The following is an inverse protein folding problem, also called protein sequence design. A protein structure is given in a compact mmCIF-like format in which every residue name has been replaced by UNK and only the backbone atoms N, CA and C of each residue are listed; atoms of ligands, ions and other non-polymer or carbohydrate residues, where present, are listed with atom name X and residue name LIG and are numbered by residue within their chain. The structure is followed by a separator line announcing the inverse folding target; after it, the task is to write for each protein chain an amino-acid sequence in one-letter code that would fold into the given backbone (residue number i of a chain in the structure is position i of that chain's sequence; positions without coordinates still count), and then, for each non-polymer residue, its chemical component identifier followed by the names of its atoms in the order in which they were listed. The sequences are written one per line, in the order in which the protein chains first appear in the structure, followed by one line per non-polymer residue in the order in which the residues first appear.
data_IF_246324922454
#
_entry.id   IF_246324922454
#
_cell.length_a   1.000
_cell.length_b   1.000
_cell.length_c   1.000
_cell.angle_alpha   90.00
_cell.angle_beta   90.00
_cell.angle_gamma   90.00
#
_symmetry.space_group_name_H-M   'P 1'
#
loop_
_entity.id
_entity.type
_entity.pdbx_description
1 polymer ?
#
# COMPACT_ATOMS: atom_id res chain seq x y z
N UNK A 1 -17.04 18.39 -10.31
CA UNK A 1 -16.55 17.85 -9.32
C UNK A 1 -15.20 18.40 -9.58
N UNK A 2 -14.57 19.44 -8.05
CA UNK A 2 -13.30 19.36 -8.67
C UNK A 2 -12.31 18.32 -8.27
N UNK A 3 -11.35 18.22 -9.16
CA UNK A 3 -10.49 17.24 -9.42
C UNK A 3 -9.19 17.66 -8.25
N UNK A 4 -8.95 17.19 -7.30
CA UNK A 4 -7.89 16.43 -6.38
C UNK A 4 -6.86 16.68 -7.44
N UNK A 5 -5.65 17.77 -7.87
CA UNK A 5 -4.73 18.16 -8.67
C UNK A 5 -3.63 17.53 -7.50
N UNK A 6 -3.46 16.07 -7.74
CA UNK A 6 -2.10 15.57 -7.30
C UNK A 6 -0.96 15.48 -8.31
N UNK A 7 0.24 16.60 -7.82
CA UNK A 7 0.85 16.79 -8.64
C UNK A 7 1.46 15.40 -9.12
N UNK A 8 1.51 14.41 -8.74
CA UNK A 8 2.38 13.09 -8.61
C UNK A 8 1.89 11.94 -9.74
N UNK A 9 -0.02 12.41 -10.24
CA UNK A 9 -0.65 11.54 -10.70
C UNK A 9 -0.09 11.32 -12.16
N UNK A 10 -0.04 10.47 -12.55
CA UNK A 10 0.00 9.84 -14.15
C UNK A 10 -1.17 9.46 -14.59
N UNK A 11 -2.57 9.20 -14.20
CA UNK A 11 -3.39 8.08 -14.58
C UNK A 11 -3.65 9.37 -16.18
N UNK A 12 -4.02 8.54 -17.28
CA UNK A 12 -4.81 9.58 -18.10
C UNK A 12 -6.10 9.84 -18.22
N UNK A 13 -6.42 11.07 -18.72
CA UNK A 13 -7.61 11.70 -18.78
C UNK A 13 -8.46 10.36 -19.24
N UNK A 14 -8.32 9.70 -19.76
CA UNK A 14 -9.01 8.54 -20.55
C UNK A 14 -9.09 7.37 -20.07
N UNK A 15 -9.85 6.53 -19.71
CA UNK A 15 -9.26 4.58 -19.45
C UNK A 15 -9.10 3.88 -20.65
N UNK A 16 -7.39 3.87 -21.51
CA UNK A 16 -7.18 3.02 -21.96
C UNK A 16 -8.32 1.13 -22.01
N UNK A 17 -8.47 1.06 -23.10
CA UNK A 17 -9.53 -0.25 -23.25
C UNK A 17 -8.86 -1.53 -22.83
N UNK A 18 -7.58 -1.69 -23.46
CA UNK A 18 -6.87 -2.62 -22.75
C UNK A 18 -6.81 -2.75 -21.05
N UNK A 19 -7.39 -1.66 -20.54
CA UNK A 19 -6.62 -1.24 -18.68
C UNK A 19 -8.15 -1.55 -17.99
N UNK A 20 -7.68 -2.39 -16.88
CA UNK A 20 -9.27 -2.35 -15.86
C UNK A 20 -9.61 -1.48 -15.74
N UNK A 21 -11.48 -0.90 -15.10
CA UNK A 21 -11.20 -0.09 -14.34
C UNK A 21 -10.88 -0.01 -13.34
N UNK A 22 -10.57 -1.13 -12.32
CA UNK A 22 -9.94 -0.96 -11.15
C UNK A 22 -8.31 -0.85 -11.43
N UNK A 23 -7.72 -0.83 -12.24
CA UNK A 23 -5.92 -0.72 -12.03
C UNK A 23 -6.32 0.81 -12.76
N UNK A 24 -7.11 1.08 -13.56
CA UNK A 24 -7.14 2.74 -13.83
C UNK A 24 -7.65 3.41 -12.91
N UNK A 25 -8.05 3.08 -11.70
CA UNK A 25 -8.33 3.92 -10.58
C UNK A 25 -7.48 4.04 -9.51
N UNK A 26 -6.74 2.94 -9.71
CA UNK A 26 -5.62 2.92 -8.41
C UNK A 26 -4.40 3.77 -9.24
N UNK A 27 -4.29 4.02 -10.00
CA UNK A 27 -2.95 5.18 -11.00
C UNK A 27 -3.56 6.93 -10.09
N UNK A 28 -4.68 6.76 -9.52
CA UNK A 28 -5.01 8.04 -9.26
C UNK A 28 -3.97 8.66 -7.69
N UNK A 29 -3.56 7.33 -7.11
CA UNK A 29 -2.74 7.20 -5.97
C UNK A 29 -1.66 6.66 -6.13
N UNK A 30 -1.23 5.70 -6.55
CA UNK A 30 -0.58 4.18 -7.28
C UNK A 30 0.64 5.64 -7.21
N UNK A 31 1.28 6.48 -8.07
CA UNK A 31 2.43 7.23 -8.14
C UNK A 31 2.57 8.04 -6.96
N UNK A 32 1.33 8.27 -6.37
CA UNK A 32 2.29 9.04 -5.21
C UNK A 32 2.40 8.46 -4.01
N UNK A 33 2.13 7.10 -4.09
CA UNK A 33 2.67 6.18 -2.98
C UNK A 33 4.56 5.35 -2.81
N UNK A 34 4.16 5.32 -4.49
CA UNK A 34 5.46 5.09 -5.45
C UNK A 34 6.77 6.12 -4.92
N UNK A 35 6.36 7.54 -4.91
CA UNK A 35 7.25 8.76 -4.68
C UNK A 35 7.32 9.14 -3.09
N UNK A 36 6.06 9.10 -2.77
CA UNK A 36 6.39 8.89 -0.88
C UNK A 36 7.09 7.99 -0.15
N UNK A 37 7.28 6.14 -0.90
CA UNK A 37 8.11 5.54 -0.85
C UNK A 37 9.28 6.01 -0.84
N UNK A 38 9.65 6.15 -2.35
CA UNK A 38 11.21 6.78 -2.87
C UNK A 38 11.78 8.06 -1.78
N UNK A 39 10.93 9.08 -1.43
CA UNK A 39 11.10 9.86 -0.44
C UNK A 39 11.95 9.59 0.56
N UNK A 40 10.59 8.92 1.41
CA UNK A 40 11.07 8.13 2.77
C UNK A 40 12.45 6.90 2.71
N UNK A 41 12.43 6.56 1.92
CA UNK A 41 13.83 5.91 1.40
C UNK A 41 15.06 6.76 1.71
N UNK A 42 15.15 7.72 0.84
CA UNK A 42 16.30 8.51 0.57
C UNK A 42 16.69 9.64 1.54
N UNK A 43 15.27 10.06 2.40
CA UNK A 43 14.88 11.04 3.37
C UNK A 43 14.82 10.77 4.92
N UNK A 44 14.85 9.42 5.14
CA UNK A 44 14.64 9.04 6.57
C UNK A 44 15.39 7.81 7.04
N UNK A 45 16.43 8.27 7.51
CA UNK A 45 16.90 7.01 8.43
C UNK A 45 16.09 6.41 9.82
N UNK A 46 15.62 5.37 9.55
CA UNK A 46 15.28 4.76 11.00
C UNK A 46 16.07 4.37 12.24
N UNK A 47 15.54 4.09 13.01
CA UNK A 47 15.82 3.43 14.10
C UNK A 47 16.55 1.65 14.44
N UNK A 48 17.25 1.27 15.20
CA UNK A 48 17.42 0.13 15.24
C UNK A 48 16.21 -0.73 15.04
N UNK A 49 14.66 -0.34 15.72
CA UNK A 49 13.92 -1.06 15.38
C UNK A 49 13.03 -0.41 14.61
N UNK A 50 12.17 -1.76 13.48
CA UNK A 50 10.79 -1.03 12.76
C UNK A 50 9.76 -2.11 13.00
N UNK A 51 8.56 -1.28 13.23
CA UNK A 51 7.37 -2.02 13.16
C UNK A 51 6.42 -2.10 11.78
N UNK A 52 6.09 -3.31 11.84
CA UNK A 52 5.36 -3.36 10.13
C UNK A 52 3.77 -4.24 10.73
N UNK A 53 2.74 -3.61 10.22
CA UNK A 53 1.78 -3.66 10.71
C UNK A 53 0.46 -3.10 9.53
N UNK A 54 -0.67 -3.46 9.97
CA UNK A 54 -1.84 -3.21 8.98
C UNK A 54 -2.32 -1.69 9.40
N UNK A 55 -2.54 -0.83 8.92
CA UNK A 55 -3.59 0.45 9.02
C UNK A 55 -4.72 0.55 8.27
N UNK A 56 -6.09 1.17 9.09
CA UNK A 56 -6.90 1.78 8.34
C UNK A 56 -7.13 2.88 8.11
N UNK A 57 -7.24 3.34 6.43
CA UNK A 57 -7.58 4.82 6.37
C UNK A 57 -9.27 4.21 6.44
N UNK A 58 -10.08 5.13 7.04
CA UNK A 58 -11.19 5.02 6.64
C UNK A 58 -11.86 5.41 5.90
N UNK A 59 -12.85 4.98 5.00
CA UNK A 59 -13.58 5.59 3.54
C UNK A 59 -15.28 5.08 3.49
N UNK A 60 -15.56 5.69 3.88
CA UNK A 60 -17.38 5.28 3.48
C UNK A 60 -18.00 6.24 2.58
N UNK A 61 -17.38 6.81 1.16
CA UNK A 61 -17.50 7.10 0.20
C UNK A 61 -18.04 6.05 -0.56
N UNK A 62 -18.58 6.02 -1.90
CA UNK A 62 -18.56 5.35 -2.99
C UNK A 62 -17.10 4.55 -2.87
N UNK A 63 -17.90 3.08 -3.03
CA UNK A 63 -16.09 2.41 -3.62
C UNK A 63 -16.89 0.61 -3.98
N UNK A 64 -16.07 -0.15 -3.73
CA UNK A 64 -15.96 -1.35 -4.45
C UNK A 64 -15.43 -1.71 -5.28
N UNK A 65 -15.23 -2.92 -5.76
CA UNK A 65 -14.66 -3.71 -6.82
C UNK A 65 -15.79 -3.73 -8.27
N UNK A 66 -16.87 -3.95 -7.55
CA UNK A 66 -18.01 -3.96 -8.82
C UNK A 66 -18.72 -2.61 -9.50
N UNK A 67 -18.34 -1.26 -8.13
CA UNK A 67 -18.57 0.09 -9.26
C UNK A 67 -17.32 0.59 -9.69
N UNK A 68 -17.32 1.24 -10.58
CA UNK A 68 -16.21 2.44 -10.93
C UNK A 68 -16.53 3.73 -10.95
N UNK A 69 -16.72 3.43 -9.59
CA UNK A 69 -16.26 4.58 -8.51
C UNK A 69 -16.31 4.94 -7.36
N UNK A 70 -15.50 5.95 -6.71
CA UNK A 70 -14.65 5.50 -5.59
C UNK A 70 -13.48 4.64 -5.28
N UNK A 71 -13.22 4.40 -3.88
CA UNK A 71 -12.15 3.39 -3.46
C UNK A 71 -12.49 2.05 -4.18
N UNK A 72 -11.41 1.61 -5.03
CA UNK A 72 -12.09 -0.05 -5.42
C UNK A 72 -11.73 -1.53 -4.31
N UNK A 73 -11.02 -1.17 -3.32
CA UNK A 73 -11.21 -2.07 -2.57
C UNK A 73 -10.77 -1.71 -0.87
N UNK A 74 -12.41 -1.99 -0.89
CA UNK A 74 -12.90 -1.66 0.79
C UNK A 74 -12.83 -3.03 1.62
N UNK A 75 -12.18 -2.47 2.80
CA UNK A 75 -12.00 -3.79 3.82
C UNK A 75 -12.60 -3.17 5.19
N UNK A 76 -13.26 -4.02 5.59
CA UNK A 76 -14.69 -4.34 7.22
C UNK A 76 -12.97 -5.21 7.78
N UNK A 77 -12.68 -4.76 8.74
CA UNK A 77 -11.94 -5.81 10.41
C UNK A 77 -12.72 -5.71 11.23
N UNK A 78 -13.38 -6.20 11.73
CA UNK A 78 -14.14 -6.64 13.14
C UNK A 78 -13.50 -6.14 14.27
N UNK A 79 -11.71 -6.40 14.55
CA UNK A 79 -11.42 -5.72 15.43
C UNK A 79 -10.34 -4.75 15.25
N UNK A 80 -10.70 -3.69 14.06
CA UNK A 80 -10.30 -2.12 13.99
C UNK A 80 -11.77 -1.22 14.32
N UNK A 81 -11.37 -0.12 14.66
CA UNK A 81 -12.57 1.15 15.14
C UNK A 81 -12.98 1.38 14.11
N UNK A 82 -12.67 1.18 12.49
CA UNK A 82 -13.08 2.12 11.94
C UNK A 82 -12.69 0.63 10.13
N UNK A 83 -14.03 0.89 9.18
CA UNK A 83 -13.46 0.63 7.72
C UNK A 83 -12.99 1.12 6.98
N UNK A 84 -12.22 1.04 5.67
CA UNK A 84 -12.14 1.27 4.53
C UNK A 84 -10.86 1.21 3.84
N UNK A 85 -10.29 1.47 3.58
CA UNK A 85 -8.64 1.20 2.73
C UNK A 85 -7.74 0.49 3.65
N UNK A 86 -7.22 -0.60 3.57
CA UNK A 86 -6.29 -1.30 4.16
C UNK A 86 -5.25 -0.79 3.32
N UNK A 87 -3.83 -0.57 4.34
CA UNK A 87 -2.76 -0.44 4.31
C UNK A 87 -2.10 -1.23 5.20
N UNK A 88 -1.23 -2.07 4.28
CA UNK A 88 0.38 -2.47 4.84
C UNK A 88 1.52 -1.52 4.86
N UNK A 89 1.94 -1.03 6.53
CA UNK A 89 2.96 -0.36 6.38
C UNK A 89 4.07 -0.88 6.98
N UNK A 90 5.24 -0.26 6.75
CA UNK A 90 6.66 -0.20 8.04
C UNK A 90 6.32 1.40 8.71
N UNK A 91 6.99 1.46 9.89
CA UNK A 91 7.09 2.31 10.91
C UNK A 91 8.35 2.36 11.64
N UNK A 92 9.04 3.42 12.03
CA UNK A 92 10.10 3.37 12.93
C UNK A 92 9.75 3.20 14.52
N UNK A 93 10.37 2.49 14.81
CA UNK A 93 9.80 1.31 16.04
C UNK A 93 10.24 2.61 17.31
N UNK A 94 11.18 3.56 17.46
CA UNK A 94 11.37 4.74 18.13
C UNK A 94 10.56 5.76 18.09
N UNK A 95 10.40 6.61 17.20
CA UNK A 95 9.61 7.56 16.31
C UNK A 95 8.59 7.45 15.85
N UNK A 96 7.79 6.65 15.70
CA UNK A 96 6.59 6.47 15.20
C UNK A 96 6.09 6.42 13.47
N UNK A 97 7.57 7.46 12.60
CA UNK A 97 7.39 7.75 11.49
C UNK A 97 6.98 6.70 10.26
N UNK A 98 5.82 6.61 9.75
CA UNK A 98 5.58 5.77 8.24
C UNK A 98 6.96 5.80 7.33
N UNK A 99 7.42 4.45 7.30
CA UNK A 99 8.56 4.73 6.17
C UNK A 99 8.35 4.51 5.05
N UNK A 100 7.14 3.08 4.91
CA UNK A 100 6.48 2.81 3.49
C UNK A 100 5.28 2.04 3.78
N UNK A 101 4.83 2.17 2.80
CA UNK A 101 3.21 1.54 2.42
C UNK A 101 3.18 0.73 1.35
N UNK A 102 2.14 0.28 1.16
CA UNK A 102 1.68 -0.70 0.52
C UNK A 102 -0.37 -0.33 0.22
N UNK A 103 -0.75 -0.11 -0.51
CA UNK A 103 -2.08 0.05 -0.37
C UNK A 103 -2.55 -1.81 -0.86
N UNK A 104 -3.53 -1.98 -0.13
CA UNK A 104 -4.14 -3.67 -0.38
C UNK A 104 -5.24 -3.34 -1.49
N UNK A 105 -5.13 -3.87 -2.51
CA UNK A 105 -5.85 -4.06 -3.80
C UNK A 105 -6.65 -5.57 -3.46
N UNK A 106 -7.41 -5.36 -4.82
CA UNK A 106 -8.56 -6.48 -4.83
C UNK A 106 -7.30 -7.70 -5.24
N UNK A 107 -8.04 -9.06 -4.94
CA UNK A 107 -6.68 -10.19 -5.29
C UNK A 107 -6.67 -10.48 -6.94
N UNK A 108 -7.55 -9.69 -7.97
CA UNK A 108 -7.42 -9.27 -9.47
C UNK A 108 -6.08 -8.61 -9.60
N UNK A 109 -6.30 -7.85 -9.18
CA UNK A 109 -5.21 -6.33 -9.15
C UNK A 109 -3.79 -6.58 -8.59
N UNK A 110 -3.80 -7.81 -7.14
CA UNK A 110 -2.87 -8.34 -6.70
C UNK A 110 -1.88 -8.99 -7.79
N UNK A 111 -2.88 -9.70 -8.21
CA UNK A 111 -2.12 -10.80 -8.89
C UNK A 111 -1.32 -10.62 -10.36
N UNK A 112 -2.17 -9.21 -11.43
CA UNK A 112 -1.08 -8.68 -11.80
C UNK A 112 -0.11 -8.42 -11.65
N UNK A 113 0.02 -7.14 -10.43
CA UNK A 113 1.60 -6.99 -10.05
C UNK A 113 2.50 -7.42 -9.07
N UNK A 114 2.08 -8.97 -8.72
CA UNK A 114 2.76 -9.61 -7.99
C UNK A 114 3.80 -10.51 -9.11
N UNK A 115 3.64 -10.89 -10.46
CA UNK A 115 4.46 -11.43 -11.44
C UNK A 115 5.99 -11.58 -11.19
N UNK A 116 6.09 -10.30 -10.50
CA UNK A 116 8.19 -9.84 -10.41
C UNK A 116 8.03 -10.46 -8.82
N UNK A 117 7.20 -10.77 -7.93
CA UNK A 117 7.75 -12.09 -6.23
C UNK A 117 7.49 -13.18 -5.94
N UNK A 118 8.75 -14.26 -6.49
CA UNK A 118 8.86 -15.73 -5.83
C UNK A 118 7.54 -16.22 -5.67
N UNK A 119 6.62 -16.83 -6.49
CA UNK A 119 5.99 -17.31 -6.35
C UNK A 119 5.86 -19.35 -5.12
N UNK A 120 6.79 -18.96 -4.21
CA UNK A 120 6.97 -19.82 -3.29
C UNK A 120 7.11 -19.29 -2.11
N UNK A 121 6.84 -17.90 -1.86
CA UNK A 121 6.79 -17.03 0.00
C UNK A 121 5.22 -16.95 0.11
N UNK A 122 4.65 -16.71 1.14
CA UNK A 122 3.49 -16.65 1.82
C UNK A 122 3.34 -15.12 1.30
N UNK A 123 2.21 -14.47 1.47
CA UNK A 123 1.67 -13.40 1.17
C UNK A 123 2.28 -12.65 2.35
N UNK A 124 2.02 -12.59 3.39
CA UNK A 124 2.35 -11.73 4.55
C UNK A 124 4.04 -11.52 4.51
N UNK A 125 4.88 -12.88 4.50
CA UNK A 125 6.61 -12.85 3.62
C UNK A 125 6.72 -12.20 2.73
N UNK A 126 5.90 -12.00 1.55
CA UNK A 126 5.98 -11.10 0.70
C UNK A 126 5.79 -9.78 0.94
N UNK A 127 5.12 -9.83 1.31
CA UNK A 127 4.73 -8.00 1.97
C UNK A 127 5.77 -7.51 3.09
N UNK A 128 6.45 -8.13 3.95
CA UNK A 128 7.28 -7.77 4.34
C UNK A 128 8.71 -7.43 4.42
N UNK A 129 8.62 -8.17 3.00
CA UNK A 129 9.83 -8.08 2.51
C UNK A 129 9.86 -6.88 1.30
N UNK A 130 8.84 -6.85 1.04
CA UNK A 130 8.38 -5.42 0.31
C UNK A 130 8.80 -3.74 0.87
N UNK A 131 7.74 -4.15 2.46
CA UNK A 131 8.14 -2.78 3.18
C UNK A 131 8.93 -2.60 3.73
N UNK A 132 10.14 -3.58 3.80
CA UNK A 132 11.80 -3.54 4.73
C UNK A 132 12.53 -2.96 3.57
N UNK A 133 12.32 -3.12 2.27
CA UNK A 133 13.23 -3.52 1.20
C UNK A 133 14.46 -2.45 1.15
N UNK A 134 14.12 -1.14 1.20
CA UNK A 134 15.22 0.07 1.56
C UNK A 134 16.25 -0.54 2.66
N UNK A 135 15.80 -0.73 3.25
CA UNK A 135 16.65 -0.92 5.07
C UNK A 135 16.83 -2.62 5.45
N UNK A 136 17.17 -3.49 3.92
CA UNK A 136 17.19 -4.75 4.26
C UNK A 136 18.98 -4.45 4.54
N UNK A 137 19.37 -5.76 5.00
CA UNK A 137 20.81 -6.00 5.62
C UNK A 137 21.40 -4.49 6.35
N UNK A 138 20.62 -3.38 6.75
CA UNK A 138 21.10 -2.52 8.05
C UNK A 138 21.42 -2.94 9.26
N UNK A 139 20.89 -4.32 9.48
CA UNK A 139 21.29 -5.00 10.75
C UNK A 139 20.00 -4.32 11.99
N UNK A 140 18.89 -3.86 11.23
CA UNK A 140 17.77 -3.66 11.89
C UNK A 140 16.80 -4.74 12.20
N UNK A 141 16.10 -4.68 13.75
CA UNK A 141 15.14 -5.75 14.25
C UNK A 141 13.61 -5.00 13.36
N UNK A 142 13.53 -6.17 12.68
CA UNK A 142 11.67 -5.63 12.59
C UNK A 142 10.93 -6.34 13.45
N UNK A 143 9.98 -5.96 14.02
CA UNK A 143 8.86 -6.40 14.72
C UNK A 143 7.79 -6.36 14.00
N UNK A 144 6.91 -7.56 13.68
CA UNK A 144 5.31 -7.88 12.90
C UNK A 144 4.95 -8.42 13.06
N UNK A 145 3.52 -8.90 13.62
CA UNK A 145 2.62 -9.99 13.69
C UNK A 145 2.87 -10.96 13.02
N UNK A 146 2.19 -12.08 13.50
CA UNK A 146 1.84 -13.22 12.90
C UNK A 146 1.09 -13.54 11.83
N UNK A 147 0.90 -12.59 10.70
CA UNK A 147 0.29 -12.19 9.70
C UNK A 147 1.31 -12.04 8.69
N UNK A 148 2.76 -11.78 8.90
CA UNK A 148 4.01 -10.96 8.34
C UNK A 148 5.36 -12.20 8.24
N UNK A 149 4.50 -13.39 9.37
CA UNK A 149 5.55 -14.45 9.31
C UNK A 149 6.01 -15.42 8.66
#
# INVERSE_FOLDING_TARGET
MRRCSNRWRNQPSERPESMSSEHYRWLLVDDFVEEFNAHMAQAFAPSEHMCVDESISRWYGQGGHWINMGLPMYVAIDRKPKNGCEIQNAACGQCGVMLRLKLVKTAAEESTTTHVHNDSLQHGTAVLKFLVAPWRFSRRIVCADSYFA
#
